data_IF_921330328968
#
_entry.id   IF_921330328968
#
_cell.length_a   1.000
_cell.length_b   1.000
_cell.length_c   1.000
_cell.angle_alpha   90.00
_cell.angle_beta   90.00
_cell.angle_gamma   90.00
#
_symmetry.space_group_name_H-M   'P 1'
#
loop_
_entity.id
_entity.type
_entity.pdbx_description
1 polymer ?
#
# COMPACT_ATOMS: atom_id res chain seq x y z
N UNK A 1 -2.55 -28.18 18.98
CA UNK A 1 -2.93 -28.99 17.31
C UNK A 1 -3.75 -27.84 17.32
N UNK A 2 -5.06 -27.34 18.14
CA UNK A 2 -6.23 -26.33 17.14
C UNK A 2 -5.67 -24.99 17.26
N UNK A 3 -4.58 -24.36 17.76
CA UNK A 3 -3.30 -22.89 16.76
C UNK A 3 -2.95 -23.88 15.56
N UNK A 4 -2.23 -24.60 15.31
CA UNK A 4 -2.10 -24.87 14.07
C UNK A 4 -3.51 -24.83 13.16
N UNK A 5 -4.11 -25.44 12.95
CA UNK A 5 -5.57 -25.64 12.62
C UNK A 5 -6.06 -24.07 12.30
N UNK A 6 -6.35 -23.20 13.24
CA UNK A 6 -6.65 -22.00 13.03
C UNK A 6 -5.65 -21.11 12.10
N UNK A 7 -4.50 -21.37 12.16
CA UNK A 7 -3.28 -20.64 10.81
C UNK A 7 -3.68 -21.04 9.19
N UNK A 8 -3.79 -22.68 9.25
CA UNK A 8 -4.43 -22.87 8.06
C UNK A 8 -5.74 -22.51 7.67
N UNK A 9 -6.72 -22.52 8.06
CA UNK A 9 -7.47 -21.73 8.23
C UNK A 9 -7.61 -20.28 7.49
N UNK A 10 -7.22 -19.54 8.09
CA UNK A 10 -6.48 -18.31 7.96
C UNK A 10 -6.37 -18.16 6.64
N UNK A 11 -4.70 -18.74 6.39
CA UNK A 11 -4.53 -18.54 5.38
C UNK A 11 -5.24 -18.76 4.14
N UNK A 12 -6.07 -19.86 4.28
CA UNK A 12 -7.18 -20.50 2.94
C UNK A 12 -8.07 -19.01 2.30
N UNK A 13 -8.56 -18.75 3.93
CA UNK A 13 -9.57 -17.32 3.65
C UNK A 13 -8.66 -16.03 2.86
N UNK A 14 -7.48 -15.91 3.36
CA UNK A 14 -6.11 -14.45 2.71
C UNK A 14 -6.22 -15.09 1.55
N UNK A 15 -5.85 -15.91 1.02
CA UNK A 15 -5.67 -16.41 -0.05
C UNK A 15 -7.08 -16.54 -1.25
N UNK A 16 -8.12 -16.61 -1.08
CA UNK A 16 -8.76 -16.51 -1.22
C UNK A 16 -9.52 -15.11 -2.02
N UNK A 17 -9.31 -14.66 -0.45
CA UNK A 17 -9.93 -12.93 -1.08
C UNK A 17 -8.54 -11.86 -2.06
N UNK A 18 -7.77 -12.54 -1.75
CA UNK A 18 -6.56 -11.74 -2.45
C UNK A 18 -6.50 -12.13 -3.65
N UNK A 19 -7.29 -13.83 -4.11
CA UNK A 19 -7.51 -14.27 -5.39
C UNK A 19 -8.68 -13.40 -6.17
N UNK A 20 -9.63 -13.07 -5.47
CA UNK A 20 -11.08 -12.07 -6.00
C UNK A 20 -10.22 -10.81 -6.15
N UNK A 21 -9.69 -10.18 -5.49
CA UNK A 21 -9.20 -8.54 -5.60
C UNK A 21 -7.81 -8.83 -6.66
N UNK A 22 -7.26 -9.26 -7.04
CA UNK A 22 -5.94 -10.12 -8.21
C UNK A 22 -7.10 -9.99 -9.35
N UNK A 23 -8.10 -10.79 -8.98
CA UNK A 23 -9.18 -11.15 -10.22
C UNK A 23 -9.38 -9.49 -11.27
N UNK A 24 -10.32 -8.83 -9.96
CA UNK A 24 -10.56 -7.36 -10.32
C UNK A 24 -9.84 -6.68 -11.09
N UNK A 25 -8.48 -6.50 -10.11
CA UNK A 25 -7.21 -5.58 -10.72
C UNK A 25 -6.60 -6.04 -12.12
N UNK A 26 -7.01 -7.31 -12.55
CA UNK A 26 -6.13 -7.69 -13.46
C UNK A 26 -7.16 -8.13 -14.87
N UNK A 27 -8.51 -7.83 -14.27
CA UNK A 27 -9.44 -7.80 -15.55
C UNK A 27 -9.58 -6.28 -15.73
N UNK A 28 -9.57 -5.57 -15.02
CA UNK A 28 -9.73 -3.63 -15.43
C UNK A 28 -8.52 -3.18 -16.05
N UNK A 29 -6.88 -3.69 -15.29
CA UNK A 29 -6.37 -3.03 -16.17
C UNK A 29 -5.90 -4.02 -17.74
N UNK A 30 -5.79 -4.90 -17.93
CA UNK A 30 -5.79 -6.23 -19.28
C UNK A 30 -7.02 -5.61 -20.03
N UNK A 31 -8.23 -5.07 -19.85
CA UNK A 31 -9.27 -4.07 -20.52
C UNK A 31 -8.85 -3.02 -20.77
N UNK A 32 -8.35 -2.16 -20.00
CA UNK A 32 -7.66 -1.17 -20.72
C UNK A 32 -6.32 -1.31 -21.67
N UNK A 33 -5.40 -1.78 -21.34
CA UNK A 33 -4.36 -2.45 -22.18
C UNK A 33 -5.09 -2.39 -23.74
N UNK A 34 -6.08 -3.65 -23.63
CA UNK A 34 -6.47 -4.20 -25.01
C UNK A 34 -7.62 -2.67 -25.29
N UNK A 35 -7.66 -1.87 -24.67
CA UNK A 35 -8.58 -0.78 -25.52
C UNK A 35 -7.73 -0.04 -26.35
N UNK A 36 -6.59 0.00 -25.90
CA UNK A 36 -5.42 0.82 -26.35
C UNK A 36 -5.24 1.87 -26.69
N UNK A 37 -6.66 2.62 -25.98
CA UNK A 37 -6.80 4.36 -26.11
C UNK A 37 -7.15 4.89 -24.62
N UNK A 38 -7.02 3.94 -23.40
CA UNK A 38 -7.54 4.60 -21.55
C UNK A 38 -6.87 5.65 -21.74
N UNK A 39 -5.18 5.77 -22.09
CA UNK A 39 -4.43 6.99 -21.44
C UNK A 39 -4.95 8.52 -22.67
N UNK A 40 -4.90 8.08 -23.48
CA UNK A 40 -5.19 9.54 -24.35
C UNK A 40 -7.18 9.51 -24.22
N UNK A 41 -8.12 8.80 -23.80
CA UNK A 41 -9.62 9.09 -22.86
C UNK A 41 -9.21 10.06 -22.05
N UNK A 42 -8.39 9.70 -21.15
CA UNK A 42 -8.20 9.78 -19.70
C UNK A 42 -8.93 11.58 -19.32
N UNK A 43 -8.74 12.29 -20.13
CA UNK A 43 -8.77 13.90 -20.01
C UNK A 43 -10.42 14.24 -19.98
N UNK A 44 -10.56 13.35 -21.60
CA UNK A 44 -12.48 13.47 -21.08
C UNK A 44 -13.04 12.86 -20.15
N UNK A 45 -12.43 11.68 -19.54
CA UNK A 45 -13.53 10.51 -18.56
C UNK A 45 -13.15 11.79 -17.24
N UNK A 46 -11.94 12.48 -17.27
CA UNK A 46 -11.25 13.51 -15.96
C UNK A 46 -12.63 14.73 -15.76
N UNK A 47 -12.83 15.53 -17.44
CA UNK A 47 -13.42 16.41 -17.21
C UNK A 47 -14.72 16.09 -17.10
N UNK A 48 -15.82 15.10 -17.76
CA UNK A 48 -16.93 14.07 -17.18
C UNK A 48 -17.12 14.09 -15.50
N UNK A 49 -16.01 13.48 -14.89
CA UNK A 49 -15.96 13.67 -13.49
C UNK A 49 -15.96 14.69 -12.53
N UNK A 50 -15.24 15.89 -13.23
CA UNK A 50 -15.04 16.96 -12.32
C UNK A 50 -16.21 18.00 -12.30
N UNK A 51 -17.01 17.72 -13.80
CA UNK A 51 -18.59 19.04 -14.00
C UNK A 51 -18.96 18.95 -12.49
N UNK A 52 -19.74 17.61 -11.69
CA UNK A 52 -20.49 17.61 -11.01
C UNK A 52 -20.14 17.04 -9.48
N UNK A 53 -18.83 16.93 -9.07
CA UNK A 53 -18.09 16.48 -8.43
C UNK A 53 -18.24 17.45 -6.90
N UNK A 54 -18.55 17.02 -6.13
CA UNK A 54 -19.31 18.14 -4.47
C UNK A 54 -17.39 17.99 -3.88
N UNK A 55 -16.61 17.33 -4.35
CA UNK A 55 -15.02 17.14 -3.45
C UNK A 55 -14.38 18.28 -3.77
N UNK A 56 -14.83 19.63 -3.78
CA UNK A 56 -14.31 20.66 -4.41
C UNK A 56 -12.46 20.72 -4.51
N UNK A 57 -11.73 20.84 -2.95
CA UNK A 57 -10.68 20.27 -3.00
C UNK A 57 -9.33 19.34 -3.78
N UNK A 58 -10.62 18.30 -4.02
CA UNK A 58 -10.41 16.91 -5.21
C UNK A 58 -10.17 17.31 -6.36
N UNK A 59 -11.65 18.23 -6.36
CA UNK A 59 -11.29 18.82 -8.13
C UNK A 59 -10.40 19.76 -8.33
N UNK A 60 -9.88 20.44 -7.28
CA UNK A 60 -8.84 21.09 -7.93
C UNK A 60 -7.30 20.79 -7.88
N UNK A 61 -7.48 19.25 -7.37
CA UNK A 61 -6.00 18.52 -7.64
C UNK A 61 -6.23 17.87 -8.56
N UNK A 62 -7.45 17.29 -9.44
CA UNK A 62 -7.69 17.41 -10.12
C UNK A 62 -7.07 18.10 -11.54
N UNK A 63 -7.48 19.06 -11.60
CA UNK A 63 -7.87 20.48 -12.41
C UNK A 63 -5.91 20.66 -12.79
N UNK A 64 -5.56 20.88 -11.75
CA UNK A 64 -4.13 21.04 -11.53
C UNK A 64 -2.98 20.31 -11.63
N UNK A 65 -2.98 19.14 -11.46
CA UNK A 65 -2.21 17.99 -11.19
C UNK A 65 -2.24 17.12 -12.70
N UNK A 66 -3.36 16.31 -12.25
CA UNK A 66 -3.79 15.25 -13.12
C UNK A 66 -4.32 15.83 -14.50
N UNK A 67 -5.34 16.62 -14.69
CA UNK A 67 -5.63 17.04 -15.82
C UNK A 67 -4.71 17.12 -17.18
N UNK A 68 -3.46 18.22 -16.81
CA UNK A 68 -2.77 18.65 -17.61
C UNK A 68 -1.34 17.55 -18.00
N UNK A 69 -1.36 16.22 -17.11
CA UNK A 69 -0.65 14.98 -17.52
C UNK A 69 -1.47 14.12 -17.62
N UNK A 70 -2.91 14.17 -18.03
CA UNK A 70 -3.54 13.05 -18.27
C UNK A 70 -3.48 11.99 -18.61
N UNK A 71 -2.43 11.65 -19.78
CA UNK A 71 -2.23 10.71 -20.66
C UNK A 71 -1.03 9.91 -19.86
N UNK A 72 0.09 10.34 -18.86
CA UNK A 72 0.88 10.09 -18.18
C UNK A 72 0.52 9.40 -17.07
N UNK A 73 -0.51 9.73 -15.85
CA UNK A 73 -1.37 8.88 -15.42
C UNK A 73 -1.99 8.46 -15.66
N UNK A 74 -2.85 7.90 -17.00
CA UNK A 74 -3.31 7.06 -17.56
C UNK A 74 -2.20 5.97 -17.61
N UNK A 75 -1.29 6.14 -18.02
CA UNK A 75 0.13 5.43 -18.53
C UNK A 75 -0.17 4.77 -16.90
N UNK A 76 0.08 4.97 -16.26
CA UNK A 76 0.43 5.17 -14.49
C UNK A 76 -0.45 4.30 -14.02
N UNK A 77 -1.60 4.45 -14.26
CA UNK A 77 -2.83 3.58 -14.02
C UNK A 77 -3.00 2.37 -14.55
N UNK A 78 -2.84 2.07 -15.70
CA UNK A 78 -2.95 0.54 -16.37
C UNK A 78 -1.52 0.29 -15.78
N UNK A 79 -0.50 0.53 -15.60
CA UNK A 79 0.80 0.03 -14.98
C UNK A 79 0.37 -0.67 -13.61
N UNK A 80 -0.87 0.64 -12.76
CA UNK A 80 -0.65 0.16 -11.67
C UNK A 80 -1.39 -0.75 -11.28
N UNK A 81 -2.44 -0.80 -12.02
CA UNK A 81 -3.55 -2.32 -12.02
C UNK A 81 -2.99 -3.10 -12.29
N UNK A 82 -2.38 -3.18 -13.32
CA UNK A 82 -1.70 -4.60 -14.04
C UNK A 82 -0.41 -5.23 -12.73
N UNK A 83 -0.24 -4.46 -12.11
CA UNK A 83 1.28 -4.94 -10.60
C UNK A 83 0.33 -5.11 -9.54
N UNK A 84 -0.76 -4.37 -9.39
CA UNK A 84 -1.83 -4.97 -8.01
C UNK A 84 -2.18 -6.37 -8.54
N UNK A 85 -2.99 -6.83 -9.81
CA UNK A 85 -3.67 -7.94 -10.28
C UNK A 85 -2.72 -8.76 -10.11
N UNK A 86 -1.43 -8.51 -11.07
CA UNK A 86 0.11 -9.91 -10.67
C UNK A 86 0.36 -10.10 -9.38
N UNK A 87 0.89 -9.40 -8.91
CA UNK A 87 1.48 -9.24 -7.33
C UNK A 87 0.69 -9.99 -6.82
N UNK A 88 -0.75 -9.64 -6.45
CA UNK A 88 -1.54 -10.04 -5.42
C UNK A 88 -1.52 -11.42 -6.28
N UNK A 89 -2.21 -12.01 -7.39
CA UNK A 89 -2.06 -13.41 -7.65
C UNK A 89 -1.06 -14.32 -7.69
N UNK A 90 0.31 -13.60 -7.53
CA UNK A 90 1.33 -14.70 -7.29
C UNK A 90 1.50 -14.43 -5.85
N UNK A 91 0.96 -13.13 -4.90
CA UNK A 91 1.09 -13.54 -3.57
C UNK A 91 -0.05 -14.58 -3.22
N UNK A 92 -0.73 -15.06 -4.01
CA UNK A 92 -2.03 -16.57 -3.67
C UNK A 92 -0.96 -17.82 -3.95
N UNK A 93 -0.43 -17.37 -5.03
CA UNK A 93 0.37 -18.97 -5.08
C UNK A 93 1.58 -19.05 -3.95
N UNK A 94 1.92 -18.05 -3.20
CA UNK A 94 2.73 -18.05 -2.07
C UNK A 94 2.34 -18.77 -0.67
N UNK A 95 1.15 -18.01 -0.54
CA UNK A 95 0.22 -18.32 0.44
C UNK A 95 -0.74 -19.78 0.02
N UNK A 96 -0.91 -20.05 -0.89
CA UNK A 96 -1.66 -21.64 -1.26
C UNK A 96 -0.24 -22.65 -1.34
N UNK A 97 0.67 -22.32 -2.02
CA UNK A 97 2.10 -23.21 -1.67
C UNK A 97 2.80 -23.76 -0.48
N UNK A 98 3.47 -25.03 -0.68
CA UNK A 98 4.30 -25.67 0.40
C UNK A 98 5.10 -24.42 1.01
N UNK A 99 5.09 -24.45 2.27
CA UNK A 99 6.64 -23.94 3.64
C UNK A 99 7.79 -24.39 2.81
N UNK A 100 8.24 -22.90 2.31
CA UNK A 100 9.79 -23.25 1.54
C UNK A 100 10.83 -23.22 2.86
N UNK A 101 11.91 -23.94 2.54
CA UNK A 101 12.72 -24.23 3.64
C UNK A 101 13.68 -22.89 3.14
N UNK A 102 14.56 -21.90 4.11
CA UNK A 102 15.08 -21.08 4.51
C UNK A 102 16.33 -21.25 4.19
N UNK A 103 17.54 -20.05 3.73
CA UNK A 103 18.30 -20.58 2.88
C UNK A 103 18.40 -21.16 1.09
N UNK A 104 17.03 -21.39 0.55
CA UNK A 104 17.02 -21.43 -0.53
C UNK A 104 16.90 -20.66 -1.87
N UNK A 105 17.12 -20.24 -2.59
CA UNK A 105 17.00 -19.20 -3.64
C UNK A 105 15.25 -18.80 -3.66
N UNK A 106 14.51 -20.34 -4.00
CA UNK A 106 12.79 -20.09 -4.00
C UNK A 106 12.80 -19.01 -2.55
N UNK A 107 12.88 -19.51 -1.59
CA UNK A 107 12.50 -18.21 -0.03
C UNK A 107 12.67 -17.25 -0.45
N UNK A 108 13.97 -16.88 -0.68
CA UNK A 108 14.01 -15.03 -1.03
C UNK A 108 13.04 -14.69 -2.09
N UNK A 109 12.87 -15.33 -3.32
CA UNK A 109 11.57 -14.79 -4.26
C UNK A 109 10.63 -14.88 -2.96
N UNK A 110 9.85 -15.85 -2.54
CA UNK A 110 8.52 -15.74 -1.84
C UNK A 110 8.60 -15.04 -1.29
N UNK A 111 9.72 -14.02 -0.17
CA UNK A 111 9.90 -12.98 0.57
C UNK A 111 9.43 -11.42 -0.10
N UNK A 112 10.03 -11.79 -1.58
CA UNK A 112 10.20 -10.74 -2.23
C UNK A 112 8.59 -10.39 -2.91
N UNK A 113 8.26 -11.47 -3.10
CA UNK A 113 6.87 -11.81 -3.79
C UNK A 113 5.90 -11.15 -2.44
N UNK A 114 5.97 -11.98 -1.18
CA UNK A 114 4.92 -11.43 -0.38
C UNK A 114 5.31 -9.69 -0.08
N UNK A 115 6.42 -9.06 0.10
CA UNK A 115 6.53 -7.59 -0.06
C UNK A 115 5.85 -6.70 -1.65
N UNK A 116 5.81 -7.69 -2.56
CA UNK A 116 5.47 -6.89 -3.86
C UNK A 116 3.75 -6.84 -3.33
N UNK A 117 3.01 -8.25 -2.82
CA UNK A 117 1.31 -8.01 -2.79
C UNK A 117 1.37 -6.98 -1.45
N UNK A 118 2.05 -6.95 -0.49
CA UNK A 118 2.18 -5.28 0.66
C UNK A 118 1.94 -4.40 0.01
N UNK A 119 3.03 -3.70 -1.12
CA UNK A 119 2.53 -2.92 -2.06
C UNK A 119 1.29 -2.78 -2.90
N UNK A 120 1.41 -4.03 -3.57
CA UNK A 120 -0.30 -3.88 -4.76
C UNK A 120 -1.49 -3.83 -3.71
N UNK A 121 -1.25 -4.18 -2.26
CA UNK A 121 -2.44 -3.68 -1.32
C UNK A 121 -2.52 -2.56 -0.78
N UNK A 122 -1.44 -1.86 -0.22
CA UNK A 122 -1.56 -0.29 -0.64
C UNK A 122 -2.01 0.48 -1.61
N UNK A 123 -1.60 0.10 -3.04
CA UNK A 123 -1.56 0.96 -4.05
C UNK A 123 -3.28 0.50 -4.23
N UNK A 124 -3.49 -0.56 -4.41
CA UNK A 124 -5.13 -0.78 -4.46
C UNK A 124 -6.28 0.06 -3.66
N UNK A 125 -5.46 -0.14 -2.13
CA UNK A 125 -6.50 1.21 -1.67
C UNK A 125 -6.63 2.62 -1.62
N UNK A 126 -5.16 2.83 -2.01
CA UNK A 126 -5.15 4.19 -2.85
C UNK A 126 -5.47 4.73 -4.23
N UNK A 127 -5.52 3.82 -5.02
CA UNK A 127 -6.30 3.67 -6.28
C UNK A 127 -8.12 3.96 -5.89
N UNK A 128 -8.71 2.81 -4.78
CA UNK A 128 -10.02 2.99 -4.92
C UNK A 128 -10.10 4.05 -4.15
N UNK A 129 -9.53 4.83 -3.10
CA UNK A 129 -9.34 6.22 -2.27
C UNK A 129 -9.97 7.04 -3.17
N UNK A 130 -9.24 7.33 -4.54
CA UNK A 130 -9.00 8.28 -5.52
C UNK A 130 -10.13 8.10 -6.37
N UNK A 131 -10.61 6.34 -6.80
CA UNK A 131 -11.83 6.27 -7.05
C UNK A 131 -13.23 6.88 -6.71
N UNK A 132 -13.21 6.61 -4.97
CA UNK A 132 -14.38 7.02 -4.37
C UNK A 132 -14.66 8.86 -4.43
N UNK A 133 -13.45 9.10 -4.24
CA UNK A 133 -13.69 10.82 -4.31
C UNK A 133 -13.89 11.20 -6.13
N UNK A 134 -13.16 10.54 -6.66
CA UNK A 134 -13.49 10.65 -8.16
C UNK A 134 -15.08 10.80 -8.30
N UNK A 135 -15.59 9.60 -8.12
CA UNK A 135 -17.40 9.38 -8.30
C UNK A 135 -18.11 10.39 -7.52
N UNK A 136 -17.44 11.34 -6.50
CA UNK A 136 -18.19 12.13 -5.86
C UNK A 136 -18.82 11.76 -4.59
N UNK A 137 -18.29 11.01 -4.15
CA UNK A 137 -18.15 9.78 -2.84
C UNK A 137 -17.96 11.27 -1.86
N UNK A 138 -18.81 11.48 -0.71
CA UNK A 138 -18.59 11.48 0.73
C UNK A 138 -17.11 11.03 1.00
N UNK A 139 -16.50 11.43 2.65
CA UNK A 139 -15.56 10.97 3.34
C UNK A 139 -15.90 9.67 4.37
N UNK A 140 -17.03 9.66 4.34
CA UNK A 140 -18.20 8.91 5.10
C UNK A 140 -19.07 7.43 4.10
N UNK A 141 -19.69 6.54 4.12
CA UNK A 141 -20.50 6.32 3.57
C UNK A 141 -21.86 7.12 4.47
N UNK A 142 -23.17 7.80 4.13
CA UNK A 142 -23.86 8.03 4.60
C UNK A 142 -25.67 7.28 4.37
N UNK A 143 -26.07 6.97 5.68
CA UNK A 143 -27.84 6.85 5.27
C UNK A 143 -28.16 7.50 4.28
N UNK A 144 -28.64 7.76 3.73
CA UNK A 144 -29.57 8.31 2.53
C UNK A 144 -30.83 7.37 2.50
N UNK A 145 -31.99 8.24 3.46
CA UNK A 145 -32.88 7.18 3.89
C UNK A 145 -34.21 7.77 2.93
N UNK A 146 -33.73 9.31 2.09
CA UNK A 146 -34.53 9.50 0.71
C UNK A 146 -34.53 8.38 -0.48
N UNK A 147 -33.47 7.76 -0.84
CA UNK A 147 -33.02 6.78 -1.82
C UNK A 147 -32.94 5.26 -1.50
N UNK A 148 -34.00 4.78 -1.41
CA UNK A 148 -34.25 3.38 -1.08
C UNK A 148 -33.21 2.52 -1.56
N UNK A 149 -33.28 3.10 -3.18
CA UNK A 149 -32.08 2.40 -4.15
C UNK A 149 -31.18 2.58 -4.24
N UNK A 150 -30.01 3.71 -3.29
CA UNK A 150 -29.01 4.26 -2.96
C UNK A 150 -28.66 3.06 -1.61
N UNK A 151 -27.53 1.91 -2.39
CA UNK A 151 -26.98 0.60 -1.88
C UNK A 151 -25.74 1.47 -0.61
N UNK A 152 -25.31 2.85 -0.75
CA UNK A 152 -24.82 3.67 0.42
C UNK A 152 -23.50 2.92 0.77
N UNK A 153 -22.96 1.83 -0.05
CA UNK A 153 -21.84 1.41 0.21
C UNK A 153 -21.29 0.88 -1.36
N UNK A 154 -20.46 2.02 -2.03
CA UNK A 154 -19.85 1.69 -3.43
C UNK A 154 -18.42 0.44 -3.21
N UNK A 155 -18.18 -0.52 -4.59
CA UNK A 155 -17.20 -1.32 -4.17
C UNK A 155 -15.58 -0.49 -3.65
N UNK A 156 -15.66 0.82 -4.12
CA UNK A 156 -14.46 1.68 -4.18
C UNK A 156 -14.49 2.51 -2.82
N UNK A 157 -15.64 2.23 -2.06
CA UNK A 157 -16.02 2.62 -0.30
C UNK A 157 -15.16 1.09 0.39
N UNK A 158 -15.67 0.13 -0.26
CA UNK A 158 -15.33 -1.26 0.80
C UNK A 158 -13.97 -1.88 0.53
N UNK A 159 -13.22 -1.54 -0.85
CA UNK A 159 -12.23 -1.87 -1.34
C UNK A 159 -10.75 -1.71 -0.21
N UNK A 160 -11.10 -0.06 0.07
CA UNK A 160 -10.03 0.33 0.78
C UNK A 160 -9.70 -0.02 2.19
N UNK A 161 -10.45 -0.64 3.30
CA UNK A 161 -10.36 -1.47 4.50
C UNK A 161 -10.44 -2.49 4.15
N UNK A 162 -10.94 -3.53 2.73
CA UNK A 162 -10.33 -4.59 2.62
C UNK A 162 -8.80 -4.93 2.43
N UNK A 163 -8.10 -3.72 1.33
CA UNK A 163 -6.70 -4.17 1.09
C UNK A 163 -5.88 -3.53 2.58
N UNK A 164 -6.35 -2.75 2.68
CA UNK A 164 -5.68 -2.41 4.48
C UNK A 164 -5.78 -4.15 5.36
N UNK A 165 -6.78 -4.67 5.36
CA UNK A 165 -6.42 -6.31 5.78
C UNK A 165 -5.28 -6.86 5.04
N UNK A 166 -5.94 -7.24 3.77
CA UNK A 166 -4.63 -7.68 3.17
C UNK A 166 -3.18 -7.39 3.22
N UNK A 167 -2.68 -5.96 3.30
CA UNK A 167 -1.84 -5.35 3.58
C UNK A 167 -1.02 -5.89 5.13
N UNK A 168 -2.35 -5.71 5.81
CA UNK A 168 -2.16 -6.06 7.37
C UNK A 168 -1.36 -8.29 7.53
N UNK A 169 -2.34 -8.48 6.73
CA UNK A 169 -2.16 -10.23 6.49
C UNK A 169 -0.71 -10.50 6.05
N UNK A 170 -0.69 -10.10 4.88
CA UNK A 170 0.73 -10.14 4.53
C UNK A 170 1.70 -9.82 4.73
N UNK A 171 1.99 -8.60 5.75
CA UNK A 171 2.73 -7.85 6.37
C UNK A 171 3.29 -9.06 8.21
N UNK A 172 2.52 -9.37 8.48
CA UNK A 172 2.30 -10.31 9.20
C UNK A 172 3.52 -11.81 8.83
N UNK A 173 2.73 -12.00 7.68
CA UNK A 173 3.67 -13.36 7.03
C UNK A 173 4.69 -12.99 6.69
N UNK A 174 5.21 -11.39 6.06
CA UNK A 174 6.23 -11.04 6.11
C UNK A 174 7.46 -11.19 6.79
N UNK A 175 7.15 -10.76 7.97
CA UNK A 175 7.44 -10.56 9.42
C UNK A 175 8.29 -12.37 10.32
N UNK A 176 6.87 -12.78 9.92
CA UNK A 176 7.21 -14.16 10.00
C UNK A 176 7.81 -14.86 9.28
N UNK A 177 8.06 -14.85 8.26
CA UNK A 177 9.52 -15.22 6.75
C UNK A 177 10.52 -14.64 7.26
N UNK A 178 10.67 -13.29 7.43
CA UNK A 178 12.22 -12.71 7.73
C UNK A 178 12.97 -13.29 9.35
N UNK A 179 11.58 -13.51 9.77
CA UNK A 179 12.29 -13.94 11.43
C UNK A 179 12.57 -12.65 12.43
N UNK A 180 12.25 -11.37 11.98
CA UNK A 180 12.27 -10.30 12.88
C UNK A 180 10.98 -10.04 13.48
N UNK A 181 11.28 -10.12 14.81
CA UNK A 181 10.61 -10.05 15.74
C UNK A 181 10.07 -8.68 15.95
N UNK A 182 9.22 -7.66 15.73
CA UNK A 182 8.84 -6.99 16.01
C UNK A 182 9.72 -5.83 16.22
N UNK A 183 9.94 -6.20 18.14
CA UNK A 183 10.61 -5.91 19.09
C UNK A 183 12.39 -6.22 18.80
N UNK A 184 12.30 -6.84 18.03
CA UNK A 184 14.20 -6.49 17.41
C UNK A 184 14.62 -5.37 16.63
N UNK A 185 13.41 -5.42 15.50
CA UNK A 185 13.61 -3.77 14.38
C UNK A 185 13.26 -2.95 15.23
N UNK A 186 12.49 -2.42 16.47
CA UNK A 186 12.53 -1.36 17.19
C UNK A 186 13.67 -1.60 17.90
N UNK A 187 14.45 -2.07 18.48
CA UNK A 187 15.98 -2.04 19.54
C UNK A 187 16.90 -1.82 18.43
N UNK A 188 16.82 -2.53 17.51
CA UNK A 188 17.73 -2.10 16.64
C UNK A 188 17.89 -0.29 15.83
N UNK A 189 16.56 -0.06 15.94
CA UNK A 189 16.01 1.52 15.46
C UNK A 189 16.73 2.14 16.68
N UNK A 190 16.21 1.95 17.79
CA UNK A 190 15.91 2.96 18.79
C UNK A 190 17.57 2.62 19.34
N UNK A 191 18.49 1.44 19.34
CA UNK A 191 19.82 1.25 19.36
C UNK A 191 21.03 2.49 18.48
N UNK A 192 20.38 2.36 17.38
CA UNK A 192 21.16 3.50 16.15
C UNK A 192 20.87 4.74 16.51
N UNK A 193 19.52 5.01 17.22
CA UNK A 193 19.34 6.18 17.69
C UNK A 193 20.46 6.87 19.09
N UNK A 194 20.15 6.21 19.62
CA UNK A 194 21.11 6.37 20.71
C UNK A 194 22.80 6.14 20.69
N UNK A 195 23.29 5.20 19.66
CA UNK A 195 24.53 5.30 19.61
C UNK A 195 25.07 7.03 18.89
N UNK A 196 24.04 7.63 18.10
CA UNK A 196 23.75 8.54 17.94
C UNK A 196 24.02 10.24 18.00
N UNK A 197 23.33 9.56 19.22
CA UNK A 197 23.21 10.65 20.64
C UNK A 197 24.12 10.73 21.50
N UNK A 198 25.02 9.30 21.94
CA UNK A 198 25.80 9.56 22.56
C UNK A 198 27.08 9.83 22.14
N UNK A 199 27.39 9.68 20.16
CA UNK A 199 28.30 10.36 19.77
C UNK A 199 28.29 11.52 19.74
N UNK A 200 27.47 12.35 20.05
CA UNK A 200 27.43 14.05 19.61
C UNK A 200 27.49 14.27 20.69
N UNK A 201 26.60 13.37 22.05
CA UNK A 201 27.11 14.38 23.33
C UNK A 201 28.85 14.13 23.52
N UNK A 202 29.62 12.65 23.58
CA UNK A 202 30.61 13.08 23.28
C UNK A 202 31.53 13.57 22.65
N UNK A 203 31.29 14.00 21.62
CA UNK A 203 31.79 15.05 20.71
C UNK A 203 31.71 16.61 21.30
N UNK A 204 30.75 17.00 21.98
CA UNK A 204 30.58 17.75 22.64
C UNK A 204 30.95 18.19 23.92
N UNK A 205 31.13 16.86 24.81
CA UNK A 205 32.77 17.08 25.80
C UNK A 205 33.57 17.18 25.46
N UNK A 206 34.10 16.45 23.79
CA UNK A 206 35.43 16.54 23.88
C UNK A 206 35.86 18.44 23.34
N UNK A 207 34.62 19.02 22.49
CA UNK A 207 35.13 20.25 22.14
C UNK A 207 35.24 20.94 23.45
N UNK A 208 34.05 21.22 24.81
CA UNK A 208 34.50 21.63 26.10
C UNK A 208 35.49 21.45 26.59
N UNK A 209 36.07 20.13 26.88
CA UNK A 209 37.15 20.01 27.46
C UNK A 209 38.68 20.86 27.44
N UNK A 210 38.52 20.87 25.56
CA UNK A 210 39.40 21.62 25.32
C UNK A 210 39.66 23.00 25.56
N UNK A 211 38.71 24.16 26.03
CA UNK A 211 37.84 24.78 26.04
C UNK A 211 39.04 25.53 27.48
N UNK A 212 38.29 24.44 28.06
CA UNK A 212 39.04 24.89 29.86
C UNK A 212 40.61 24.25 30.51
N UNK A 213 41.35 24.19 28.87
CA UNK A 213 42.28 23.53 29.15
C UNK A 213 43.47 24.79 28.59
N UNK A 214 42.89 26.17 27.79
CA UNK A 214 43.89 26.80 27.88
C UNK A 214 43.73 28.09 29.41
N UNK A 215 44.28 27.93 30.14
CA UNK A 215 44.79 28.45 31.06
C UNK A 215 46.44 29.38 30.58
N UNK A 216 46.08 30.51 30.84
CA UNK A 216 47.29 31.37 30.14
C UNK A 216 48.06 31.18 31.71
N UNK A 217 49.47 30.57 31.47
CA UNK A 217 50.39 30.84 32.22
C UNK A 217 50.96 32.32 32.67
N UNK A 218 51.16 32.76 33.15
CA UNK A 218 51.55 33.85 33.41
C UNK A 218 52.82 33.70 34.49
#
# INVERSE_FOLDING_TARGET
MMVMMFHRDARWVAAALQAVIAWEWLVSGVNKVLAGNFPQGLADTLNDGIHDNPNGWYVSILQSVVLPHSVAFGYLIEATELFIGIALFIGVVVLVGPVRRRGMPQYRLAVGEVAAAMLAALLCAFLCVNFHFFMGDGLFPWFNPANAFDEGITLDTLMPPVAVLLFLVNARLFVVMTEMPVGEYLRRGFGRLQSLVDHRQNKQRATAGIADGASPMI
#
